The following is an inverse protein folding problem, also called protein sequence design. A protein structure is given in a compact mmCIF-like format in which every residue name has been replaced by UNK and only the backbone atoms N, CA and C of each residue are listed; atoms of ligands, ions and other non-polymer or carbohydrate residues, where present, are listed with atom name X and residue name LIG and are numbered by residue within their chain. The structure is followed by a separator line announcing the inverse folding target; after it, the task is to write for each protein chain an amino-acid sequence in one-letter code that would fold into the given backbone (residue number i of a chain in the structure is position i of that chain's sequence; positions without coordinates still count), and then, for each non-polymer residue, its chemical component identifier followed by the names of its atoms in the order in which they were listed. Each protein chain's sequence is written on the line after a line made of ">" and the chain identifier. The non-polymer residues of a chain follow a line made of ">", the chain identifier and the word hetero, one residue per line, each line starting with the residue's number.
data_IF_117754183928
#
_entry.id   IF_117754183928
#
_cell.length_a   1.000
_cell.length_b   1.000
_cell.length_c   1.000
_cell.angle_alpha   90.00
_cell.angle_beta   90.00
_cell.angle_gamma   90.00
#
_symmetry.space_group_name_H-M   'P 1'
#
loop_
_entity.id
_entity.type
_entity.pdbx_description
1 polymer ?
#
# COMPACT_ATOMS: atom_id res chain seq x y z
N UNK A 1 -5.71 7.13 23.95
CA UNK A 1 -5.00 6.97 22.92
C UNK A 1 -5.31 5.52 22.76
N UNK A 2 -6.64 5.24 21.22
CA UNK A 2 -7.12 4.13 21.20
C UNK A 2 -5.59 3.30 20.58
N UNK A 3 -5.08 2.32 21.36
CA UNK A 3 -4.34 0.73 20.84
C UNK A 3 -5.04 0.34 19.62
N UNK A 4 -4.43 0.84 18.90
CA UNK A 4 -4.63 0.00 17.25
C UNK A 4 -4.10 -0.34 17.10
N UNK A 5 -4.88 -1.83 17.02
CA UNK A 5 -4.49 -2.97 17.41
C UNK A 5 -3.46 -2.85 15.86
N UNK A 6 -2.20 -4.09 15.83
CA UNK A 6 -1.80 -4.38 14.27
C UNK A 6 -2.47 -4.72 13.12
N UNK A 7 -3.40 -5.56 13.41
CA UNK A 7 -4.11 -6.40 12.59
C UNK A 7 -5.07 -5.36 12.17
N UNK A 8 -5.84 -4.04 13.14
CA UNK A 8 -6.54 -3.64 12.82
C UNK A 8 -5.81 -2.41 11.85
N UNK A 9 -4.74 -2.00 11.79
CA UNK A 9 -3.93 -1.13 10.92
C UNK A 9 -3.61 -1.83 9.30
N UNK A 10 -3.58 -2.86 9.27
CA UNK A 10 -3.37 -3.98 8.21
C UNK A 10 -4.66 -3.58 7.53
N UNK A 11 -6.21 -3.98 8.05
CA UNK A 11 -7.37 -3.85 7.60
C UNK A 11 -7.79 -2.88 6.93
N UNK A 12 -7.60 -1.40 7.92
CA UNK A 12 -7.60 -0.41 7.35
C UNK A 12 -6.93 0.05 6.05
N UNK A 13 -5.93 -0.68 5.80
CA UNK A 13 -5.19 0.05 4.84
C UNK A 13 -5.34 -1.16 3.78
N UNK A 14 -5.65 -2.48 3.97
CA UNK A 14 -6.16 -3.29 3.11
C UNK A 14 -8.03 -2.42 2.11
N UNK A 15 -8.57 -1.51 3.71
CA UNK A 15 -9.86 -0.90 3.17
C UNK A 15 -9.57 0.16 2.14
N UNK A 16 -8.64 0.86 2.17
CA UNK A 16 -7.75 1.92 1.30
C UNK A 16 -7.93 1.49 0.15
N UNK A 17 -6.74 0.56 -0.10
CA UNK A 17 -6.53 -0.76 -1.15
C UNK A 17 -7.43 -0.70 -2.43
N UNK A 18 -8.41 -1.14 -1.31
CA UNK A 18 -9.49 -1.96 -2.24
C UNK A 18 -10.44 -0.62 -2.77
N UNK A 19 -10.88 0.53 -2.10
CA UNK A 19 -11.43 1.83 -2.58
C UNK A 19 -10.59 2.34 -3.83
N UNK A 20 -9.13 2.24 -3.24
CA UNK A 20 -8.39 3.08 -4.55
C UNK A 20 -8.48 2.10 -6.12
N UNK A 21 -8.68 0.65 -5.76
CA UNK A 21 -8.53 -0.46 -7.16
C UNK A 21 -10.48 0.05 -7.71
N UNK A 22 -11.31 0.00 -6.97
CA UNK A 22 -12.52 0.33 -7.39
C UNK A 22 -12.88 2.09 -8.36
N UNK A 23 -12.04 3.03 -7.77
CA UNK A 23 -11.58 4.10 -8.11
C UNK A 23 -10.79 3.78 -9.90
N UNK A 24 -10.01 3.52 -9.45
CA UNK A 24 -9.12 3.06 -10.78
C UNK A 24 -10.05 2.30 -11.82
N UNK A 25 -11.02 1.24 -11.19
CA UNK A 25 -11.65 0.27 -12.27
C UNK A 25 -12.21 1.49 -13.02
N UNK A 26 -13.06 2.15 -12.54
CA UNK A 26 -14.04 3.28 -12.78
C UNK A 26 -13.55 4.46 -13.78
N UNK A 27 -11.88 5.00 -13.25
CA UNK A 27 -11.11 5.73 -14.14
C UNK A 27 -10.75 4.20 -15.85
N UNK A 28 -10.05 3.40 -15.61
CA UNK A 28 -9.97 2.85 -16.83
C UNK A 28 -11.26 2.68 -17.96
N UNK A 29 -12.77 2.11 -17.01
CA UNK A 29 -13.57 2.21 -17.72
C UNK A 29 -13.62 3.49 -18.73
N UNK A 30 -13.94 5.00 -18.11
CA UNK A 30 -13.85 5.92 -18.66
C UNK A 30 -12.68 6.47 -19.79
N UNK A 31 -12.00 5.72 -19.94
CA UNK A 31 -10.74 5.78 -21.49
C UNK A 31 -9.95 6.94 -21.11
N UNK A 32 -9.71 7.10 -19.82
CA UNK A 32 -8.63 7.75 -19.26
C UNK A 32 -7.14 7.73 -19.70
N UNK A 33 -6.35 8.76 -19.65
CA UNK A 33 -4.98 8.59 -19.89
C UNK A 33 -4.19 7.23 -19.40
N UNK A 34 -3.65 6.39 -19.87
CA UNK A 34 -3.28 5.47 -19.49
C UNK A 34 -1.77 5.77 -18.75
N UNK A 35 -1.12 7.11 -18.71
CA UNK A 35 -0.28 6.93 -17.12
C UNK A 35 -0.67 7.51 -15.59
N UNK A 36 -2.27 7.92 -15.78
CA UNK A 36 -3.14 8.09 -14.74
C UNK A 36 -3.23 6.45 -14.35
N UNK A 37 -3.81 5.44 -14.80
CA UNK A 37 -3.49 3.96 -14.25
C UNK A 37 -2.45 3.47 -13.55
N UNK A 38 -1.06 4.23 -14.29
CA UNK A 38 -0.03 3.57 -14.26
C UNK A 38 0.69 4.18 -12.49
N UNK A 39 0.17 5.89 -12.52
CA UNK A 39 0.63 6.26 -11.45
C UNK A 39 -0.66 5.35 -10.11
N UNK A 40 -1.17 5.53 -10.36
CA UNK A 40 -2.24 4.49 -9.30
C UNK A 40 -1.74 3.29 -8.64
N UNK A 41 -1.14 2.40 -9.95
CA UNK A 41 -1.10 1.18 -9.84
C UNK A 41 0.63 1.15 -8.75
N UNK A 42 1.16 2.65 -9.43
CA UNK A 42 2.65 2.67 -8.12
C UNK A 42 2.13 2.80 -6.91
N UNK A 43 1.35 3.59 -6.72
CA UNK A 43 0.79 3.88 -5.47
C UNK A 43 0.44 2.89 -4.47
N UNK A 44 -0.36 1.82 -5.38
CA UNK A 44 -0.73 0.60 -4.51
C UNK A 44 0.73 -0.42 -3.99
N UNK A 45 1.34 -0.67 -5.38
CA UNK A 45 2.56 -1.08 -4.94
C UNK A 45 3.27 -0.92 -3.69
N UNK A 46 3.51 0.81 -2.94
CA UNK A 46 4.32 1.22 -2.79
C UNK A 46 3.59 0.84 -0.84
N UNK A 47 2.27 1.22 -1.32
CA UNK A 47 1.48 1.30 0.00
C UNK A 47 1.53 -0.24 0.59
N UNK A 48 1.40 -1.30 -0.08
CA UNK A 48 1.61 -3.38 -0.30
C UNK A 48 2.84 -3.36 0.55
N UNK A 49 4.03 -2.54 -0.43
CA UNK A 49 5.26 -3.02 0.21
C UNK A 49 5.81 -2.42 1.54
N UNK A 50 5.21 -0.99 1.50
CA UNK A 50 5.09 -0.56 3.33
C UNK A 50 4.06 -1.03 4.49
N UNK A 51 2.89 -1.95 3.79
CA UNK A 51 2.08 -1.82 5.52
C UNK A 51 1.96 -3.57 4.93
N UNK A 52 2.15 -4.01 4.15
CA UNK A 52 1.50 -5.42 4.49
C UNK A 52 2.93 -6.45 4.39
N UNK A 53 4.28 -6.26 3.26
CA UNK A 53 4.99 -6.90 3.10
C UNK A 53 5.91 -6.93 4.41
N UNK A 54 6.12 -5.46 4.91
CA UNK A 54 6.55 -4.68 6.31
C UNK A 54 7.94 -4.80 5.68
N UNK A 55 8.24 -4.45 4.54
CA UNK A 55 9.72 -4.54 4.13
C UNK A 55 10.83 -3.59 4.71
N UNK A 56 10.10 -2.67 5.41
CA UNK A 56 10.79 -1.82 6.10
C UNK A 56 11.47 -2.90 7.33
N UNK A 57 11.07 -3.72 7.86
CA UNK A 57 11.32 -4.55 8.88
C UNK A 57 12.43 -5.26 8.53
N UNK A 58 12.32 -5.82 6.85
CA UNK A 58 13.43 -6.86 6.98
C UNK A 58 14.63 -6.03 6.50
N UNK A 59 14.62 -5.04 6.19
CA UNK A 59 16.06 -4.23 6.12
C UNK A 59 16.10 -3.74 7.32
N UNK A 60 15.69 -3.70 8.01
CA UNK A 60 16.00 -2.84 9.34
C UNK A 60 16.57 -4.21 10.28
N UNK A 61 16.38 -4.99 9.95
CA UNK A 61 16.70 -6.42 10.88
C UNK A 61 18.09 -6.95 10.53
N UNK A 62 18.66 -6.31 8.84
CA UNK A 62 20.31 -6.29 8.90
C UNK A 62 21.10 -5.31 9.20
N UNK A 63 20.44 -4.24 9.49
CA UNK A 63 21.00 -2.89 10.39
C UNK A 63 21.47 -3.05 11.84
N UNK A 64 21.91 -4.14 12.23
CA UNK A 64 21.74 -4.02 13.58
C UNK A 64 23.40 -5.39 13.95
N UNK A 65 24.18 -5.74 13.12
CA UNK A 65 25.20 -6.42 13.42
C UNK A 65 26.25 -5.57 12.64
N UNK A 66 26.74 -4.48 13.03
CA UNK A 66 27.91 -4.41 12.66
C UNK A 66 28.47 -3.13 14.17
N UNK A 67 28.93 -4.31 15.24
CA UNK A 67 30.11 -3.75 16.48
C UNK A 67 30.60 -5.21 16.40
#
# INVERSE_FOLDING_TARGET
>A
MKNIQPLQRGVVVFAILAVLTTIEYFLAISEVPQILLWTVALIKLVLVLQYFMHVYRVFRSDEGDSE
#
